data_IF_021190886040
#
_entry.id   IF_021190886040
#
_cell.length_a   1.000
_cell.length_b   1.000
_cell.length_c   1.000
_cell.angle_alpha   90.00
_cell.angle_beta   90.00
_cell.angle_gamma   90.00
#
_symmetry.space_group_name_H-M   'P 1'
#
loop_
_entity.id
_entity.type
_entity.pdbx_description
1 polymer ?
#
# COMPACT_ATOMS: atom_id res chain seq x y z
N UNK A 1 10.95 21.42 41.19
CA UNK A 1 9.47 20.32 41.17
C UNK A 1 9.42 20.06 39.70
N UNK A 2 10.14 18.26 39.41
CA UNK A 2 9.30 17.34 38.37
C UNK A 2 7.70 17.00 38.50
N UNK A 3 7.68 17.45 37.76
CA UNK A 3 5.99 16.87 37.58
C UNK A 3 6.09 15.90 36.70
N UNK A 4 6.26 14.57 37.85
CA UNK A 4 5.99 13.02 37.28
C UNK A 4 4.59 13.21 36.80
N UNK A 5 4.08 13.31 35.57
CA UNK A 5 3.16 12.76 34.74
C UNK A 5 3.13 11.15 35.19
N UNK A 6 1.84 10.66 35.82
CA UNK A 6 1.75 9.53 36.38
C UNK A 6 1.13 9.04 35.02
N UNK A 7 2.18 7.69 34.40
CA UNK A 7 1.32 7.14 33.82
C UNK A 7 0.26 6.30 34.05
N UNK A 8 -0.76 6.84 33.47
CA UNK A 8 -2.10 5.63 33.98
C UNK A 8 -1.70 3.98 33.21
N UNK A 9 -2.60 3.32 34.00
CA UNK A 9 -2.13 1.59 33.98
C UNK A 9 -2.72 1.69 32.25
N UNK A 10 -1.14 0.94 32.31
CA UNK A 10 -0.91 0.56 29.91
C UNK A 10 -2.19 -0.27 30.21
N UNK A 11 -3.19 0.38 29.41
CA UNK A 11 -4.21 -0.94 28.94
C UNK A 11 -3.58 -1.62 27.78
N UNK A 12 -3.59 -3.21 27.97
CA UNK A 12 -2.48 -3.86 27.13
C UNK A 12 -3.48 -3.90 25.88
N UNK A 13 -3.40 -3.81 24.92
CA UNK A 13 -3.72 -3.48 23.93
C UNK A 13 -4.26 -5.13 23.11
N UNK A 14 -5.26 -5.93 22.32
CA UNK A 14 -5.32 -6.87 22.45
C UNK A 14 -5.51 -6.37 20.47
N UNK A 15 -4.60 -7.83 19.75
CA UNK A 15 -4.30 -8.07 17.77
C UNK A 15 -5.63 -7.59 17.82
N UNK A 16 -6.80 -8.25 18.16
CA UNK A 16 -7.99 -7.87 17.66
C UNK A 16 -8.73 -6.49 18.38
N UNK A 17 -8.79 -5.28 17.12
CA UNK A 17 -9.64 -4.20 18.07
C UNK A 17 -11.21 -4.26 17.57
N UNK A 18 -11.52 -4.98 16.91
CA UNK A 18 -12.89 -5.28 16.92
C UNK A 18 -13.35 -6.64 15.81
N UNK A 19 -14.91 -6.86 16.03
CA UNK A 19 -15.28 -7.96 14.86
C UNK A 19 -16.67 -7.38 14.80
N UNK A 20 -17.37 -7.93 13.77
CA UNK A 20 -18.81 -7.89 13.11
C UNK A 20 -19.02 -8.48 12.25
N UNK A 21 -20.14 -9.26 12.06
CA UNK A 21 -20.67 -10.33 11.11
C UNK A 21 -19.81 -11.64 10.98
N UNK A 22 -20.52 -12.04 10.20
CA UNK A 22 -20.05 -13.40 9.91
C UNK A 22 -19.96 -14.04 8.51
N UNK A 23 -19.35 -14.51 7.88
CA UNK A 23 -19.19 -15.02 6.04
C UNK A 23 -18.83 -13.61 5.19
N UNK A 24 -18.58 -14.20 3.67
CA UNK A 24 -18.31 -13.32 2.77
C UNK A 24 -19.41 -12.55 2.60
N UNK A 25 -19.23 -11.40 2.29
CA UNK A 25 -17.80 -10.89 1.88
C UNK A 25 -17.18 -10.43 3.55
N UNK A 26 -15.89 -10.38 3.53
CA UNK A 26 -14.61 -10.02 4.74
C UNK A 26 -14.05 -9.09 4.55
N UNK A 27 -14.30 -8.00 5.15
CA UNK A 27 -13.46 -6.43 5.24
C UNK A 27 -12.48 -6.91 6.45
N UNK A 28 -11.04 -6.82 6.18
CA UNK A 28 -9.66 -6.69 7.67
C UNK A 28 -9.21 -5.53 6.90
N UNK A 29 -9.10 -4.78 7.83
CA UNK A 29 -8.35 -3.57 8.44
C UNK A 29 -7.09 -3.59 9.27
N UNK A 30 -5.95 -3.26 9.30
CA UNK A 30 -4.74 -3.10 9.08
C UNK A 30 -5.02 -1.68 10.05
N UNK A 31 -4.50 -1.21 11.49
CA UNK A 31 -3.80 -0.10 11.79
C UNK A 31 -2.36 -0.33 12.50
N UNK A 32 -1.73 0.57 12.44
CA UNK A 32 -0.72 0.55 13.57
C UNK A 32 0.25 -0.78 13.15
N UNK A 33 0.40 -0.79 11.80
CA UNK A 33 1.88 -1.45 11.13
C UNK A 33 2.86 -1.07 11.43
N UNK A 34 2.96 0.59 11.24
CA UNK A 34 3.96 0.95 11.75
C UNK A 34 3.08 1.98 13.55
N UNK A 35 4.27 1.45 14.44
CA UNK A 35 3.70 1.96 15.67
C UNK A 35 3.88 3.03 16.06
N UNK A 36 4.65 4.03 15.38
CA UNK A 36 4.34 5.19 15.50
C UNK A 36 3.07 5.99 14.64
N UNK A 37 2.21 5.49 13.83
CA UNK A 37 0.78 5.55 13.35
C UNK A 37 -0.31 5.40 14.21
N UNK A 38 -0.75 6.18 15.68
CA UNK A 38 -2.27 5.85 16.05
C UNK A 38 -3.24 6.16 15.41
N UNK A 39 -3.93 7.01 14.92
CA UNK A 39 -4.74 8.00 13.96
C UNK A 39 -5.51 6.61 13.52
N UNK A 40 -5.10 5.47 13.06
CA UNK A 40 -5.75 4.01 12.44
C UNK A 40 -5.95 3.05 13.31
N UNK A 41 -5.32 2.69 14.57
CA UNK A 41 -5.60 1.96 15.63
C UNK A 41 -6.69 2.46 16.46
N UNK A 42 -6.45 3.70 16.96
CA UNK A 42 -7.99 4.50 17.35
C UNK A 42 -8.93 4.57 16.38
N UNK A 43 -9.26 4.79 15.40
CA UNK A 43 -10.29 5.21 14.21
C UNK A 43 -10.99 4.05 14.14
N UNK A 44 -10.23 2.44 14.51
CA UNK A 44 -10.49 1.40 14.25
C UNK A 44 -11.69 0.59 15.21
N UNK A 45 -10.78 1.50 16.70
CA UNK A 45 -11.40 0.84 18.16
C UNK A 45 -12.68 1.94 18.12
N UNK A 46 -12.64 2.89 17.50
CA UNK A 46 -14.21 3.99 17.98
C UNK A 46 -14.95 2.85 16.61
N UNK A 47 -14.76 2.83 15.60
CA UNK A 47 -15.69 2.29 14.52
C UNK A 47 -16.28 1.69 14.85
N UNK A 48 -15.29 0.49 15.20
CA UNK A 48 -16.09 -0.88 15.94
C UNK A 48 -16.73 -1.04 17.47
N UNK A 49 -16.45 0.09 18.10
CA UNK A 49 -17.36 -0.15 19.05
C UNK A 49 -18.53 0.56 18.94
N UNK A 50 -19.34 1.42 18.20
CA UNK A 50 -20.02 2.28 17.35
C UNK A 50 -20.69 1.28 16.80
N UNK A 51 -19.94 0.28 15.74
CA UNK A 51 -20.99 -0.23 14.94
C UNK A 51 -22.17 -1.52 16.03
N UNK A 52 -23.31 -2.08 15.75
CA UNK A 52 -24.21 -2.96 16.29
C UNK A 52 -24.16 -4.20 15.23
N UNK A 53 -24.72 -5.19 15.73
CA UNK A 53 -24.93 -6.19 15.07
C UNK A 53 -26.13 -5.62 13.89
N UNK A 54 -27.10 -5.15 14.26
CA UNK A 54 -28.33 -4.38 13.73
C UNK A 54 -27.82 -4.10 12.01
N UNK A 55 -26.14 -2.84 12.30
CA UNK A 55 -26.06 -2.66 11.53
C UNK A 55 -25.68 -3.91 10.40
N UNK A 56 -24.85 -4.42 10.81
CA UNK A 56 -24.38 -5.36 9.44
C UNK A 56 -25.88 -6.61 9.17
N UNK A 57 -25.36 -5.87 7.58
CA UNK A 57 -26.37 -6.38 6.56
C UNK A 57 -25.96 -7.40 5.60
N UNK A 58 -24.35 -8.26 5.68
CA UNK A 58 -24.13 -9.28 4.91
C UNK A 58 -22.53 -9.14 5.48
N UNK A 59 -21.78 -10.36 5.57
CA UNK A 59 -20.38 -10.71 5.80
C UNK A 59 -19.68 -10.58 6.76
N UNK A 60 -18.94 -9.93 6.88
CA UNK A 60 -17.84 -9.73 8.29
C UNK A 60 -16.79 -8.22 8.00
N UNK A 61 -16.53 -8.20 9.03
CA UNK A 61 -15.43 -7.00 9.12
C UNK A 61 -14.53 -7.28 10.24
N UNK A 62 -13.26 -7.27 10.27
CA UNK A 62 -12.34 -7.51 11.05
C UNK A 62 -11.48 -6.53 11.89
N UNK A 63 -10.71 -6.13 12.53
CA UNK A 63 -9.97 -4.93 12.45
C UNK A 63 -9.10 -5.54 13.69
N UNK A 64 -7.64 -5.26 12.68
CA UNK A 64 -6.34 -5.62 13.55
C UNK A 64 -5.49 -5.06 13.65
N UNK A 65 -4.86 -4.76 14.98
CA UNK A 65 -3.62 -3.98 15.29
C UNK A 65 -2.32 -4.40 14.51
N UNK A 66 -1.73 -3.48 14.01
CA UNK A 66 -0.04 -4.25 13.25
C UNK A 66 0.92 -4.67 13.91
N UNK A 67 1.78 -4.22 14.56
CA UNK A 67 3.17 -4.14 15.40
C UNK A 67 2.35 -3.72 16.92
N UNK A 68 2.25 -4.27 17.45
CA UNK A 68 1.30 -3.71 18.93
C UNK A 68 3.33 -3.67 19.95
N UNK A 69 4.11 -4.10 19.59
CA UNK A 69 5.55 -4.34 20.64
C UNK A 69 6.05 -2.15 20.14
N UNK A 70 6.05 -1.91 18.50
CA UNK A 70 6.77 -0.67 18.26
C UNK A 70 4.95 0.30 18.56
N UNK A 71 4.00 0.05 18.61
CA UNK A 71 3.04 0.65 18.92
C UNK A 71 2.90 0.92 20.01
N UNK A 72 3.17 0.26 21.27
CA UNK A 72 3.14 0.56 23.22
C UNK A 72 4.26 1.41 23.08
N UNK A 73 5.69 1.33 21.95
CA UNK A 73 6.63 2.32 22.57
C UNK A 73 6.33 3.69 21.32
N UNK A 74 5.94 3.76 20.67
CA UNK A 74 5.22 4.91 19.90
C UNK A 74 6.61 5.08 18.87
N UNK A 75 7.15 3.77 18.43
CA UNK A 75 8.03 4.05 17.62
C UNK A 75 8.01 3.68 16.01
N UNK A 76 8.22 3.60 14.75
CA UNK A 76 7.73 2.93 13.66
C UNK A 76 8.09 1.84 13.42
N UNK A 77 8.77 1.05 14.35
CA UNK A 77 9.54 -0.16 14.25
C UNK A 77 10.54 -0.44 15.60
N UNK A 78 11.21 -1.68 15.79
CA UNK A 78 11.96 -2.38 16.89
C UNK A 78 13.45 -2.56 16.11
N UNK A 79 13.28 -3.34 15.43
CA UNK A 79 14.10 -4.02 14.38
C UNK A 79 13.97 -3.84 13.00
N UNK A 80 12.56 -5.03 12.39
CA UNK A 80 12.66 -4.95 10.97
C UNK A 80 11.08 -3.85 10.57
N UNK A 81 11.30 -3.42 9.55
CA UNK A 81 9.85 -2.91 9.27
C UNK A 81 9.03 -3.85 8.73
N UNK A 82 7.84 -4.38 9.72
CA UNK A 82 7.11 -4.88 9.24
C UNK A 82 5.88 -5.15 8.60
N UNK A 83 6.16 -3.90 7.21
CA UNK A 83 5.42 -3.99 6.34
C UNK A 83 6.77 -3.77 4.94
N UNK A 84 7.71 -4.63 4.93
CA UNK A 84 8.80 -5.00 3.94
C UNK A 84 9.09 -6.88 4.37
N UNK A 85 8.53 -6.96 5.25
CA UNK A 85 9.22 -8.92 5.34
C UNK A 85 8.42 -9.86 4.52
N UNK A 86 7.27 -9.37 3.92
CA UNK A 86 6.10 -9.98 3.56
C UNK A 86 6.60 -10.96 1.82
N UNK A 87 7.76 -11.02 1.69
CA UNK A 87 7.76 -11.11 0.36
C UNK A 87 8.73 -12.77 0.45
N UNK A 88 8.19 -13.56 -0.66
CA UNK A 88 8.45 -14.57 -0.63
C UNK A 88 7.71 -16.08 -0.57
N UNK A 89 8.17 -17.60 -0.63
CA UNK A 89 7.86 -18.35 -0.16
C UNK A 89 8.51 -18.74 1.35
N UNK A 90 8.23 -18.09 2.42
CA UNK A 90 8.72 -18.56 3.64
C UNK A 90 8.48 -19.66 4.35
N UNK A 91 8.77 -20.83 4.05
CA UNK A 91 8.18 -22.06 5.00
C UNK A 91 7.79 -21.60 6.48
N UNK A 92 6.67 -21.80 6.90
CA UNK A 92 6.12 -21.55 8.25
C UNK A 92 7.32 -22.95 9.18
N UNK A 93 7.92 -23.43 8.96
CA UNK A 93 8.77 -23.90 9.87
C UNK A 93 10.15 -22.67 10.17
N UNK A 94 10.41 -21.91 9.00
CA UNK A 94 11.47 -20.97 9.33
C UNK A 94 11.01 -19.67 10.27
N UNK A 95 10.14 -19.46 10.51
CA UNK A 95 8.92 -19.06 11.50
C UNK A 95 9.26 -19.34 12.93
N UNK A 96 9.26 -20.66 13.46
CA UNK A 96 8.87 -20.71 15.10
C UNK A 96 10.70 -20.63 15.38
N UNK A 97 11.60 -21.24 14.47
CA UNK A 97 13.34 -21.30 14.98
C UNK A 97 14.10 -21.14 13.95
N UNK A 98 13.82 -20.56 12.70
CA UNK A 98 14.70 -20.44 11.94
C UNK A 98 15.95 -18.88 11.45
N UNK A 99 16.38 -18.92 10.52
CA UNK A 99 17.47 -18.06 10.14
C UNK A 99 16.37 -16.75 10.33
N UNK A 100 14.36 -16.83 9.85
CA UNK A 100 13.52 -14.98 9.57
C UNK A 100 13.23 -14.62 11.00
N UNK A 101 13.25 -15.84 12.18
CA UNK A 101 13.85 -14.88 13.56
C UNK A 101 14.72 -14.73 13.37
N UNK A 102 15.63 -14.62 13.59
CA UNK A 102 16.79 -13.68 13.37
C UNK A 102 16.65 -12.49 12.96
N UNK A 103 16.63 -12.90 11.28
CA UNK A 103 16.58 -11.12 10.55
C UNK A 103 15.15 -10.76 10.52
N UNK A 104 13.82 -10.78 11.81
CA UNK A 104 12.58 -10.01 11.77
C UNK A 104 13.15 -9.36 13.20
N UNK A 105 14.04 -10.22 14.54
CA UNK A 105 14.14 -9.56 15.43
C UNK A 105 13.17 -9.42 16.12
N UNK A 106 12.79 -8.15 16.93
CA UNK A 106 11.43 -7.93 17.26
C UNK A 106 10.25 -8.00 16.88
N UNK A 107 10.22 -8.08 15.78
CA UNK A 107 9.10 -8.03 14.59
C UNK A 107 8.80 -9.44 14.67
N UNK A 108 9.26 -10.15 14.54
CA UNK A 108 9.44 -12.18 14.40
C UNK A 108 7.49 -11.94 14.78
N UNK A 109 7.24 -12.11 16.29
CA UNK A 109 6.06 -12.57 16.76
C UNK A 109 4.77 -11.61 15.97
N UNK A 110 5.01 -10.55 15.89
CA UNK A 110 3.99 -9.39 15.34
C UNK A 110 3.71 -10.05 13.69
N UNK A 111 4.65 -10.60 13.43
CA UNK A 111 5.05 -11.03 12.03
C UNK A 111 3.86 -12.65 11.88
N UNK A 112 4.44 -13.60 13.05
CA UNK A 112 3.84 -14.82 12.95
C UNK A 112 2.28 -14.67 13.50
N UNK A 113 2.00 -13.62 14.74
CA UNK A 113 0.19 -13.82 15.06
C UNK A 113 -0.02 -13.00 13.48
N UNK A 114 -0.01 -12.16 12.65
CA UNK A 114 -0.73 -11.73 11.83
C UNK A 114 -1.04 -12.87 10.71
N UNK A 115 0.51 -13.41 10.47
CA UNK A 115 0.77 -14.60 9.35
C UNK A 115 -0.27 -15.23 9.64
N UNK A 116 -0.49 -16.25 10.68
CA UNK A 116 -1.29 -16.79 11.14
C UNK A 116 -2.75 -16.86 10.78
N UNK A 117 -3.23 -15.53 11.71
CA UNK A 117 -4.39 -15.19 11.07
C UNK A 117 -4.71 -14.91 9.82
N UNK A 118 -4.02 -14.39 9.29
CA UNK A 118 -4.61 -14.21 7.76
C UNK A 118 -4.48 -15.41 7.21
N UNK A 119 -3.73 -16.59 6.90
CA UNK A 119 -3.90 -17.39 6.72
C UNK A 119 -5.28 -18.81 6.82
N UNK A 120 -5.68 -18.22 8.32
CA UNK A 120 -7.11 -18.60 8.74
C UNK A 120 -7.97 -18.19 7.82
N UNK A 121 -7.86 -16.64 7.87
CA UNK A 121 -8.90 -16.46 6.71
C UNK A 121 -9.04 -17.14 5.59
N UNK A 122 -7.62 -16.48 4.53
CA UNK A 122 -7.69 -17.33 3.25
C UNK A 122 -8.12 -18.66 3.35
N UNK A 123 -8.33 -19.36 4.07
CA UNK A 123 -8.74 -20.89 4.43
C UNK A 123 -10.20 -20.84 4.66
N UNK A 124 -10.71 -20.19 4.95
CA UNK A 124 -12.16 -19.54 5.50
C UNK A 124 -12.79 -18.77 4.49
N UNK A 125 -12.37 -17.76 4.00
CA UNK A 125 -13.10 -16.96 3.47
C UNK A 125 -12.98 -16.70 1.81
N UNK A 126 -13.61 -16.65 0.71
CA UNK A 126 -13.57 -16.61 -0.57
C UNK A 126 -13.57 -15.25 -1.14
N UNK A 127 -13.84 -14.24 -0.36
CA UNK A 127 -14.25 -12.84 -1.23
C UNK A 127 -13.46 -12.01 0.14
N UNK A 128 -12.24 -11.42 0.11
CA UNK A 128 -11.37 -10.97 0.89
C UNK A 128 -11.24 -9.41 0.72
N UNK A 129 -11.17 -8.41 1.69
CA UNK A 129 -10.98 -7.29 0.75
C UNK A 129 -9.97 -6.67 2.26
N UNK A 130 -8.66 -6.44 1.79
CA UNK A 130 -7.79 -6.03 3.09
C UNK A 130 -7.09 -4.47 2.84
N UNK A 131 -7.26 -3.69 3.97
CA UNK A 131 -7.39 -2.44 4.51
C UNK A 131 -6.35 -2.00 5.28
N UNK A 132 -5.39 -1.30 4.94
CA UNK A 132 -4.01 -0.74 5.79
C UNK A 132 -4.73 0.97 6.24
N UNK A 133 -3.90 1.10 6.96
CA UNK A 133 -4.42 2.21 7.87
C UNK A 133 -2.81 3.26 8.02
N UNK A 134 -2.78 4.28 7.18
CA UNK A 134 -0.93 4.46 7.62
C UNK A 134 -1.99 5.99 7.49
N UNK A 135 -0.60 6.65 8.29
CA UNK A 135 -0.11 8.17 7.99
C UNK A 135 1.27 8.77 7.56
N UNK A 136 1.35 9.58 7.14
CA UNK A 136 2.89 10.34 6.60
C UNK A 136 3.27 11.21 7.32
N UNK A 137 4.99 11.55 7.19
CA UNK A 137 5.33 12.00 7.84
C UNK A 137 5.61 13.41 7.39
N UNK A 138 4.81 13.77 6.15
CA UNK A 138 4.62 15.06 5.69
C UNK A 138 3.91 15.13 5.57
N UNK A 139 2.92 16.57 5.33
CA UNK A 139 1.62 16.94 5.48
C UNK A 139 1.33 16.36 4.21
N UNK A 140 0.03 16.45 3.79
CA UNK A 140 -0.45 15.53 2.55
C UNK A 140 -2.00 15.98 2.86
N UNK A 141 -3.13 15.40 1.41
CA UNK A 141 -4.07 15.35 1.08
C UNK A 141 -4.42 14.23 1.25
N UNK A 142 -5.25 13.45 2.22
CA UNK A 142 -5.70 11.95 2.29
C UNK A 142 -5.79 11.05 0.79
N UNK A 143 -5.12 10.27 0.47
CA UNK A 143 -5.16 9.28 -0.52
C UNK A 143 -5.07 7.90 -0.49
N UNK A 144 -4.91 7.15 -1.82
CA UNK A 144 -5.12 5.60 -1.43
C UNK A 144 -4.12 5.14 -2.33
N UNK A 145 -3.11 4.31 -1.98
CA UNK A 145 -1.99 3.52 -2.99
C UNK A 145 -2.46 1.68 -3.09
N UNK A 146 -2.36 1.21 -3.66
CA UNK A 146 -2.58 0.12 -4.07
C UNK A 146 -2.00 -0.52 -5.60
N UNK A 147 -1.47 -1.81 -5.72
CA UNK A 147 -1.13 -1.97 -7.22
C UNK A 147 -2.50 -2.02 -8.39
N UNK A 148 -1.75 -1.85 -9.57
CA UNK A 148 -2.37 -1.35 -10.70
C UNK A 148 -3.34 -2.93 -11.21
N UNK A 149 -4.47 -3.30 -10.25
CA UNK A 149 -5.43 -4.47 -11.07
C UNK A 149 -6.70 -3.09 -11.40
N UNK A 150 -7.50 -4.19 -12.28
CA UNK A 150 -8.81 -3.86 -12.73
C UNK A 150 -9.56 -3.69 -11.53
N UNK A 151 -9.46 -4.73 -10.52
CA UNK A 151 -10.72 -4.72 -9.74
C UNK A 151 -10.35 -3.59 -8.41
N UNK A 152 -9.03 -3.32 -8.22
CA UNK A 152 -9.12 -2.37 -7.36
C UNK A 152 -9.05 -1.17 -7.99
N UNK A 153 -8.96 -0.24 -9.07
CA UNK A 153 -9.28 0.35 -9.43
C UNK A 153 -10.86 0.73 -9.56
N UNK A 154 -11.36 -0.42 -9.71
CA UNK A 154 -12.84 -0.15 -9.83
C UNK A 154 -13.50 0.11 -8.14
N UNK A 155 -12.77 -1.05 -7.04
CA UNK A 155 -12.90 -0.82 -5.84
C UNK A 155 -12.90 0.71 -5.04
N UNK A 156 -11.71 1.45 -5.64
CA UNK A 156 -11.58 2.90 -5.33
C UNK A 156 -12.27 4.04 -6.31
N UNK A 157 -13.23 3.47 -6.98
CA UNK A 157 -13.80 4.36 -8.28
C UNK A 157 -14.69 5.30 -7.73
N UNK A 158 -14.83 6.51 -7.82
CA UNK A 158 -15.68 7.22 -7.21
C UNK A 158 -15.95 7.86 -5.80
N UNK A 159 -14.48 7.35 -5.23
CA UNK A 159 -14.14 7.45 -3.49
C UNK A 159 -13.57 9.25 -3.30
N UNK A 160 -13.19 9.63 -5.03
CA UNK A 160 -13.35 11.37 -4.47
C UNK A 160 -11.59 11.68 -4.04
N UNK A 161 -10.97 10.50 -3.64
CA UNK A 161 -9.92 10.26 -3.43
C UNK A 161 -8.50 10.39 -4.52
N UNK A 162 -7.30 10.94 -4.44
CA UNK A 162 -6.14 10.81 -5.04
C UNK A 162 -5.87 9.25 -5.14
N UNK A 163 -5.58 8.65 -5.96
CA UNK A 163 -4.84 7.22 -6.16
C UNK A 163 -3.57 7.54 -6.54
N UNK A 164 -3.25 6.68 -6.34
CA UNK A 164 -0.72 6.31 -6.40
C UNK A 164 -0.77 4.73 -6.95
N UNK A 165 -1.01 4.27 -8.33
CA UNK A 165 -0.52 3.05 -8.65
C UNK A 165 0.86 2.98 -9.10
N UNK A 166 0.82 1.33 -8.87
CA UNK A 166 2.52 0.61 -8.86
C UNK A 166 3.80 1.27 -7.98
N UNK A 167 2.93 1.59 -7.08
CA UNK A 167 3.84 1.40 -6.00
C UNK A 167 4.99 0.18 -5.02
N UNK A 168 4.18 -0.69 -5.34
CA UNK A 168 4.65 -2.08 -5.30
C UNK A 168 5.84 -2.34 -6.16
N UNK A 169 6.20 -2.19 -7.46
CA UNK A 169 7.03 -2.06 -8.51
C UNK A 169 8.38 -1.60 -7.25
N UNK A 170 8.66 -0.73 -6.84
CA UNK A 170 9.18 -0.09 -5.91
C UNK A 170 9.51 -0.15 -4.72
N UNK A 171 8.87 -1.06 -3.70
CA UNK A 171 8.64 -1.34 -2.57
C UNK A 171 9.00 -3.11 -2.40
N UNK A 172 9.69 -3.36 -2.12
CA UNK A 172 9.74 -4.83 -1.35
C UNK A 172 9.45 -5.47 -0.33
N UNK A 173 8.34 -6.67 -0.44
CA UNK A 173 7.96 -6.94 0.68
C UNK A 173 6.49 -6.73 1.54
N UNK A 174 6.12 -5.54 1.08
CA UNK A 174 4.61 -5.13 1.98
C UNK A 174 3.77 -5.97 1.96
N UNK A 175 2.75 -6.20 3.05
CA UNK A 175 2.12 -6.72 3.53
C UNK A 175 0.94 -6.88 2.34
N UNK A 176 0.69 -5.50 2.04
CA UNK A 176 -0.64 -5.38 0.97
C UNK A 176 -0.57 -6.12 -0.68
N UNK A 177 1.03 -5.83 -0.71
CA UNK A 177 1.66 -6.47 -2.22
C UNK A 177 1.20 -8.16 -2.32
N UNK A 178 1.94 -8.98 -0.77
CA UNK A 178 1.61 -10.28 -1.05
C UNK A 178 0.30 -10.51 -0.54
N UNK A 179 -0.65 -10.14 -0.68
CA UNK A 179 -2.21 -10.48 -0.58
C UNK A 179 -2.57 -10.21 -1.68
N UNK A 180 -2.24 -9.44 -2.64
CA UNK A 180 -2.33 -8.83 -4.22
C UNK A 180 -1.99 -9.66 -4.67
N UNK A 181 -1.06 -10.42 -4.63
CA UNK A 181 0.00 -11.66 -5.41
C UNK A 181 -1.16 -12.92 -5.66
N UNK A 182 -1.64 -13.00 -4.34
CA UNK A 182 -2.64 -14.17 -4.01
C UNK A 182 -4.20 -13.64 -4.76
N UNK A 183 -4.22 -12.62 -5.46
CA UNK A 183 -5.67 -12.30 -5.82
C UNK A 183 -7.08 -11.66 -4.42
N UNK A 184 -6.30 -10.97 -4.02
CA UNK A 184 -6.97 -10.53 -2.90
C UNK A 184 -7.02 -9.06 -3.44
N UNK A 185 -8.12 -7.98 -3.17
CA UNK A 185 -8.32 -7.20 -3.02
C UNK A 185 -7.51 -6.19 -1.83
N UNK A 186 -6.76 -5.42 -2.35
CA UNK A 186 -5.55 -4.88 -0.89
C UNK A 186 -5.17 -3.39 -1.14
N UNK A 187 -5.26 -2.72 -0.23
CA UNK A 187 -4.99 -1.37 -0.34
C UNK A 187 -4.61 -0.36 0.84
N UNK A 188 -3.42 0.37 1.00
CA UNK A 188 -3.56 0.88 1.57
C UNK A 188 -4.03 2.96 1.70
N UNK A 189 -4.63 3.39 2.51
CA UNK A 189 -4.83 4.47 3.21
C UNK A 189 -4.65 5.58 3.73
N UNK A 190 -4.07 6.40 2.99
CA UNK A 190 -2.66 7.11 4.00
C UNK A 190 -3.90 8.62 4.30
N UNK A 191 -4.24 8.83 5.70
CA UNK A 191 -5.13 9.96 6.11
C UNK A 191 -4.43 11.35 6.16
N UNK A 192 -3.40 11.43 5.84
CA UNK A 192 -2.76 12.87 6.42
C UNK A 192 -1.18 12.70 7.25
N UNK A 193 -1.04 13.73 7.65
CA UNK A 193 0.31 13.62 8.29
C UNK A 193 0.15 13.17 9.81
N UNK A 194 1.35 12.01 10.33
CA UNK A 194 1.00 11.38 11.82
C UNK A 194 0.61 11.90 12.61
N UNK A 195 0.75 13.39 12.84
CA UNK A 195 0.55 14.04 13.77
C UNK A 195 -0.74 14.72 13.62
N UNK A 196 -1.27 14.88 12.60
CA UNK A 196 -2.65 15.91 12.09
C UNK A 196 -4.05 15.25 12.93
N UNK A 197 -4.47 16.10 13.51
CA UNK A 197 -5.76 16.09 14.42
C UNK A 197 -6.83 15.36 13.59
N UNK A 198 -7.05 15.53 12.01
CA UNK A 198 -7.83 15.05 11.17
C UNK A 198 -7.32 13.96 10.83
N UNK A 199 -6.60 13.16 10.88
CA UNK A 199 -5.99 12.24 10.71
C UNK A 199 -7.22 10.45 11.28
N UNK A 200 -7.63 11.07 12.38
CA UNK A 200 -8.44 10.00 12.90
C UNK A 200 -9.80 10.25 12.69
N UNK A 201 -10.63 11.14 12.05
CA UNK A 201 -11.37 11.15 11.60
C UNK A 201 -11.88 10.87 10.02
N UNK A 202 -10.50 11.18 9.27
CA UNK A 202 -10.49 10.52 7.58
C UNK A 202 -10.59 9.52 8.30
N UNK A 203 -9.18 8.49 8.65
CA UNK A 203 -9.85 6.90 8.90
C UNK A 203 -11.09 6.63 9.41
N UNK A 204 -11.67 7.07 10.19
CA UNK A 204 -12.96 6.79 10.89
C UNK A 204 -14.11 7.02 9.94
N UNK A 205 -14.35 7.58 8.86
CA UNK A 205 -15.06 7.91 7.22
C UNK A 205 -14.62 6.79 6.53
N UNK A 206 -13.08 6.51 6.44
CA UNK A 206 -12.77 5.87 5.40
C UNK A 206 -13.22 4.68 5.20
N UNK A 207 -13.16 3.66 6.89
CA UNK A 207 -13.56 2.51 7.05
C UNK A 207 -14.86 2.56 6.86
N UNK A 208 -15.78 3.04 7.25
CA UNK A 208 -17.47 3.06 7.11
C UNK A 208 -17.35 3.34 5.45
N UNK A 209 -16.82 4.07 5.09
CA UNK A 209 -17.13 4.50 4.07
C UNK A 209 -16.41 2.82 2.56
N UNK A 210 -15.23 2.23 3.31
CA UNK A 210 -15.20 1.12 2.40
C UNK A 210 -16.30 -0.26 3.38
N UNK A 211 -16.43 -0.36 4.32
CA UNK A 211 -17.43 -0.97 4.74
C UNK A 211 -19.18 -1.05 4.39
N UNK A 212 -19.62 0.07 3.62
CA UNK A 212 -20.53 0.54 3.66
C UNK A 212 -20.16 -0.16 1.62
N UNK A 213 -19.43 0.33 1.17
CA UNK A 213 -18.65 -0.37 -0.30
C UNK A 213 -18.88 -1.18 -0.75
N UNK A 214 -18.23 -2.34 0.22
CA UNK A 214 -18.04 -3.63 0.28
C UNK A 214 -19.49 -4.29 0.90
N UNK A 215 -20.57 -3.63 1.12
CA UNK A 215 -21.86 -4.07 1.36
C UNK A 215 -21.83 -4.99 2.96
N UNK A 216 -20.81 -4.53 4.02
CA UNK A 216 -21.00 -4.93 5.09
C UNK A 216 -21.73 -4.23 6.17
N UNK A 217 -22.01 -2.98 6.14
CA UNK A 217 -23.23 -2.08 6.36
C UNK A 217 -24.21 -1.50 5.39
N UNK A 218 -25.16 -0.87 5.71
CA UNK A 218 -25.75 0.54 4.56
C UNK A 218 -25.58 1.62 5.47
N UNK A 219 -24.93 2.87 4.83
CA UNK A 219 -24.54 3.49 5.29
C UNK A 219 -25.62 4.95 4.23
N UNK A 220 -25.03 6.03 5.24
CA UNK A 220 -25.39 7.38 4.27
C UNK A 220 -23.97 8.17 3.88
N UNK A 221 -23.18 7.27 2.59
CA UNK A 221 -22.47 7.84 1.91
C UNK A 221 -21.76 9.51 1.92
N UNK A 222 -22.83 10.26 2.49
CA UNK A 222 -22.36 11.64 2.29
C UNK A 222 -22.27 11.83 3.55
N UNK A 223 -22.91 11.21 4.84
CA UNK A 223 -21.92 11.51 5.64
C UNK A 223 -20.60 10.99 6.16
N UNK A 224 -19.95 9.87 5.48
CA UNK A 224 -18.35 9.76 5.97
C UNK A 224 -17.87 10.20 4.63
N UNK A 225 -18.04 10.90 3.80
CA UNK A 225 -17.44 11.80 2.20
C UNK A 225 -15.80 12.07 2.26
N UNK A 226 -15.15 11.46 1.93
CA UNK A 226 -14.00 12.49 2.32
C UNK A 226 -13.55 13.80 1.15
N UNK A 227 -13.55 14.64 1.26
CA UNK A 227 -13.40 15.95 0.13
C UNK A 227 -11.48 16.18 0.41
N UNK A 228 -10.98 16.22 -1.05
CA UNK A 228 -10.16 16.86 -1.23
C UNK A 228 -9.88 17.83 -2.07
N UNK A 229 -8.87 18.70 -2.43
CA UNK A 229 -9.34 20.29 -3.60
C UNK A 229 -9.28 19.65 -4.85
N UNK A 230 -9.95 20.50 -5.69
CA UNK A 230 -9.43 19.97 -6.93
C UNK A 230 -7.99 21.14 -6.96
N UNK A 231 -7.13 20.16 -8.12
CA UNK A 231 -7.00 19.47 -8.97
C UNK A 231 -6.87 17.73 -8.49
N UNK A 232 -6.52 17.23 -7.19
CA UNK A 232 -6.69 15.76 -7.01
C UNK A 232 -7.76 14.82 -6.55
N UNK A 233 -8.52 15.49 -6.71
CA UNK A 233 -10.00 14.82 -6.49
C UNK A 233 -10.27 13.16 -7.85
N UNK A 234 -10.31 12.61 -7.68
CA UNK A 234 -10.40 11.47 -8.07
C UNK A 234 -9.00 11.55 -9.53
N UNK A 235 -7.78 12.00 -9.28
CA UNK A 235 -6.79 12.19 -9.71
C UNK A 235 -6.12 10.59 -9.46
N UNK A 236 -5.57 10.25 -10.38
CA UNK A 236 -5.00 8.83 -10.55
C UNK A 236 -3.37 8.69 -11.01
N UNK A 237 -2.38 8.83 -10.37
CA UNK A 237 -1.06 8.86 -10.54
C UNK A 237 -0.17 7.52 -10.39
N UNK A 238 0.81 7.15 -11.46
CA UNK A 238 1.94 6.51 -11.23
C UNK A 238 3.40 6.77 -10.60
N UNK A 239 3.84 6.53 -10.19
CA UNK A 239 5.03 6.39 -9.74
C UNK A 239 6.00 6.12 -10.86
N UNK A 240 7.06 7.44 -10.78
CA UNK A 240 8.08 7.42 -11.66
C UNK A 240 9.63 7.04 -11.60
N UNK A 241 9.39 7.78 -10.25
CA UNK A 241 11.06 6.97 -9.48
C UNK A 241 10.83 7.07 -8.42
N UNK A 242 11.81 5.88 -7.78
CA UNK A 242 12.47 6.56 -6.56
C UNK A 242 13.75 6.52 -6.13
N UNK A 243 14.32 7.49 -5.20
CA UNK A 243 15.43 7.71 -4.86
C UNK A 243 15.73 7.42 -3.18
N UNK A 244 16.32 5.98 -3.65
CA UNK A 244 16.71 4.65 -2.13
C UNK A 244 17.53 5.72 -1.89
N UNK A 245 17.99 5.04 0.09
CA UNK A 245 19.17 5.09 0.36
C UNK A 245 19.52 3.91 1.13
N UNK A 246 21.08 3.84 1.05
CA UNK A 246 21.55 3.18 1.42
C UNK A 246 21.67 3.09 3.07
N UNK A 247 22.62 1.77 4.00
CA UNK A 247 22.29 2.11 5.47
C UNK A 247 23.66 3.06 5.39
N UNK A 248 23.87 4.02 6.33
CA UNK A 248 24.69 4.84 6.84
C UNK A 248 24.64 6.19 5.94
N UNK A 249 23.93 6.81 5.10
CA UNK A 249 23.68 8.15 4.12
C UNK A 249 23.22 8.85 4.95
N UNK A 250 23.64 10.40 5.14
CA UNK A 250 23.27 11.32 6.21
C UNK A 250 22.30 12.22 4.87
N UNK A 251 20.72 11.73 4.56
CA UNK A 251 20.36 12.19 3.87
C UNK A 251 19.48 12.96 4.64
N UNK A 252 19.02 14.10 4.25
CA UNK A 252 17.96 15.39 4.79
C UNK A 252 17.27 16.14 3.44
N UNK A 253 16.10 15.76 3.40
CA UNK A 253 14.81 16.65 2.22
C UNK A 253 15.03 18.01 3.05
N UNK A 254 14.97 19.07 1.67
CA UNK A 254 14.46 20.65 2.39
C UNK A 254 13.31 20.28 2.79
N UNK A 255 13.21 21.51 3.81
CA UNK A 255 11.75 21.44 4.39
C UNK A 255 11.08 22.31 3.65
N UNK A 256 9.79 21.54 3.44
CA UNK A 256 8.15 22.49 2.98
C UNK A 256 8.17 21.96 1.39
N UNK A 257 8.69 20.60 1.20
CA UNK A 257 7.83 19.97 0.22
C UNK A 257 6.29 19.16 0.76
N UNK A 258 5.04 18.77 0.41
CA UNK A 258 4.04 18.49 0.60
C UNK A 258 4.17 17.22 -0.52
N UNK A 259 3.29 15.98 0.12
CA UNK A 259 3.08 15.27 -1.31
C UNK A 259 2.66 16.15 -1.94
N UNK A 260 2.48 15.66 -3.75
CA UNK A 260 1.89 16.02 -4.34
C UNK A 260 2.36 17.47 -5.33
N UNK A 261 3.25 17.85 -4.10
CA UNK A 261 4.07 19.05 -4.83
C UNK A 261 4.81 19.11 -6.19
N UNK A 262 4.43 19.76 -7.07
CA UNK A 262 5.02 20.02 -8.65
C UNK A 262 6.52 20.56 -8.43
N UNK A 263 7.52 19.42 -9.40
CA UNK A 263 8.98 19.80 -9.22
C UNK A 263 9.27 19.52 -10.27
N UNK A 264 10.82 20.42 -10.76
CA UNK A 264 11.05 20.38 -12.61
C UNK A 264 12.37 19.77 -12.57
N UNK A 265 12.46 19.01 -13.40
CA UNK A 265 13.63 18.54 -13.75
C UNK A 265 14.95 19.29 -13.40
N UNK A 266 15.53 18.92 -12.72
CA UNK A 266 17.29 19.53 -12.14
C UNK A 266 17.01 20.29 -10.78
N UNK A 267 15.58 20.13 -10.33
CA UNK A 267 15.28 21.26 -8.61
C UNK A 267 15.54 20.27 -8.21
N UNK A 268 16.85 21.28 -6.75
CA UNK A 268 17.26 20.27 -5.86
C UNK A 268 16.54 20.27 -4.88
N UNK A 269 16.23 19.41 -4.07
CA UNK A 269 15.00 18.53 -3.46
C UNK A 269 15.69 18.24 -1.97
N UNK A 270 16.91 17.71 -1.78
CA UNK A 270 17.58 16.91 -0.59
C UNK A 270 19.18 17.49 -0.87
N UNK A 271 19.34 16.90 0.40
CA UNK A 271 21.48 17.01 0.34
C UNK A 271 21.44 15.50 1.13
N UNK A 272 22.56 14.38 0.27
CA UNK A 272 22.98 13.06 0.74
C UNK A 272 24.14 13.46 0.88
N UNK A 273 24.52 13.49 2.36
CA UNK A 273 26.36 13.17 2.09
C UNK A 273 27.25 14.31 1.80
N UNK A 274 26.51 15.53 2.15
CA UNK A 274 26.68 17.06 2.05
C UNK A 274 26.65 17.39 0.30
N UNK A 275 26.38 16.73 -0.40
CA UNK A 275 26.06 16.22 -1.98
C UNK A 275 24.52 17.08 -2.17
N UNK A 276 23.83 18.13 -2.87
CA UNK A 276 22.80 18.25 -3.46
C UNK A 276 22.10 16.92 -4.29
N UNK A 277 21.10 16.58 -3.85
CA UNK A 277 20.37 15.83 -4.83
C UNK A 277 19.14 16.68 -5.75
N UNK A 278 19.13 16.57 -6.98
CA UNK A 278 18.43 16.61 -7.72
C UNK A 278 17.31 16.18 -8.50
N UNK A 279 16.47 16.48 -8.85
CA UNK A 279 15.31 15.48 -9.34
C UNK A 279 15.48 15.07 -10.78
N UNK A 280 15.75 13.90 -11.47
CA UNK A 280 16.53 13.27 -12.39
C UNK A 280 14.78 13.70 -13.23
N UNK A 281 13.63 13.91 -13.23
CA UNK A 281 12.53 14.22 -14.15
C UNK A 281 11.48 14.89 -13.71
N UNK A 282 10.79 16.06 -14.42
CA UNK A 282 9.68 16.40 -13.50
C UNK A 282 8.48 15.89 -13.38
N UNK A 283 8.13 16.00 -12.15
CA UNK A 283 6.44 15.33 -11.57
C UNK A 283 6.42 16.27 -10.18
N UNK A 284 5.56 15.01 -9.52
CA UNK A 284 5.32 15.85 -8.43
C UNK A 284 5.72 14.84 -7.23
N UNK A 285 6.98 15.42 -6.00
CA UNK A 285 6.92 14.97 -4.89
C UNK A 285 6.08 14.13 -4.47
N UNK A 286 6.26 13.07 -3.29
CA UNK A 286 5.73 11.59 -2.80
C UNK A 286 6.21 11.27 -2.08
N UNK A 287 5.77 11.16 -0.80
CA UNK A 287 6.41 10.41 0.23
C UNK A 287 7.81 11.23 0.60
N UNK A 288 7.85 12.33 0.69
CA UNK A 288 9.49 13.09 0.93
C UNK A 288 9.84 12.57 2.76
N UNK A 289 11.00 12.17 3.06
CA UNK A 289 11.46 11.56 4.14
C UNK A 289 11.94 12.17 5.27
N UNK A 290 10.80 12.71 6.28
CA UNK A 290 11.27 14.18 7.03
C UNK A 290 11.43 13.21 8.77
N UNK A 291 11.30 11.61 8.73
CA UNK A 291 11.20 11.50 9.87
C UNK A 291 12.71 10.78 9.75
N UNK A 292 13.11 10.01 10.88
CA UNK A 292 14.72 9.32 10.95
C UNK A 292 14.87 8.34 10.74
N UNK A 293 13.73 7.32 10.72
CA UNK A 293 13.48 6.11 10.09
C UNK A 293 13.30 5.52 8.65
N UNK A 294 14.14 5.17 7.38
CA UNK A 294 13.54 5.21 6.41
C UNK A 294 14.90 4.48 4.95
N UNK A 295 13.98 3.84 4.08
CA UNK A 295 15.03 3.27 3.35
C UNK A 295 14.82 4.23 1.90
N UNK A 296 13.92 5.48 1.61
CA UNK A 296 13.48 6.13 0.85
C UNK A 296 13.37 7.14 0.92
N UNK A 297 14.32 8.10 0.34
CA UNK A 297 14.13 9.98 0.39
C UNK A 297 12.74 10.35 -0.37
N UNK A 298 12.40 9.80 -1.43
CA UNK A 298 11.15 10.64 -1.89
C UNK A 298 11.09 9.94 -3.36
N UNK A 299 9.93 9.89 -3.56
CA UNK A 299 9.63 9.17 -4.57
C UNK A 299 9.03 10.65 -6.13
N UNK A 300 9.24 10.22 -7.15
CA UNK A 300 8.20 11.19 -7.99
C UNK A 300 7.31 9.72 -8.40
N UNK A 301 6.43 11.05 -8.41
CA UNK A 301 4.79 10.58 -9.57
C UNK A 301 4.33 11.28 -10.12
N UNK A 302 4.14 11.02 -11.34
CA UNK A 302 2.74 11.48 -12.68
C UNK A 302 1.54 11.37 -12.26
N UNK A 303 0.47 12.45 -12.98
CA UNK A 303 -0.97 12.24 -13.52
C UNK A 303 -1.04 10.99 -13.93
N UNK A 304 -2.02 10.31 -14.13
CA UNK A 304 -1.98 9.58 -15.52
C UNK A 304 -3.61 9.91 -15.80
N UNK A 305 -3.98 10.08 -17.32
CA UNK A 305 -4.34 10.83 -17.83
C UNK A 305 -6.02 10.02 -17.85
N UNK A 306 -6.95 9.97 -18.07
CA UNK A 306 -8.39 9.54 -18.39
C UNK A 306 -8.49 8.16 -19.35
N UNK A 307 -7.35 8.93 -20.64
CA UNK A 307 -7.35 8.29 -21.81
C UNK A 307 -6.71 6.88 -21.11
N UNK A 308 -5.79 7.29 -21.03
CA UNK A 308 -4.53 6.34 -20.92
C UNK A 308 -5.09 4.92 -20.04
N UNK A 309 -6.21 5.61 -18.61
CA UNK A 309 -6.90 4.29 -17.99
C UNK A 309 -7.80 3.38 -18.63
N UNK A 310 -8.29 4.54 -19.09
CA UNK A 310 -9.38 3.85 -20.53
C UNK A 310 -8.81 2.65 -21.55
N UNK A 311 -8.09 2.94 -21.95
CA UNK A 311 -7.08 2.17 -23.63
C UNK A 311 -6.69 0.97 -22.23
N UNK A 312 -5.83 1.31 -21.12
CA UNK A 312 -5.53 -0.31 -20.59
C UNK A 312 -6.97 -0.69 -19.86
N UNK A 313 -7.26 -0.56 -19.85
CA UNK A 313 -8.64 -1.05 -19.18
C UNK A 313 -9.54 -2.31 -20.43
N UNK A 314 -9.40 -1.34 -21.42
CA UNK A 314 -9.70 -2.11 -23.31
C UNK A 314 -9.13 -2.82 -22.98
N UNK A 315 -7.47 -2.78 -23.50
CA UNK A 315 -6.30 -3.61 -23.65
C UNK A 315 -6.24 -4.84 -22.41
N UNK A 316 -6.65 -5.17 -21.74
CA UNK A 316 -6.32 -6.03 -20.21
C UNK A 316 -7.74 -6.96 -20.48
N UNK A 317 -8.94 -6.22 -20.94
CA UNK A 317 -10.68 -6.85 -20.76
C UNK A 317 -9.93 -7.38 -22.65
N UNK A 318 -9.73 -7.11 -23.31
CA UNK A 318 -9.77 -7.67 -24.88
C UNK A 318 -9.34 -9.33 -25.09
N UNK A 319 -7.74 -9.21 -23.74
CA UNK A 319 -7.18 -10.50 -24.19
C UNK A 319 -5.96 -10.48 -24.73
N UNK A 320 -5.76 -9.85 -25.31
CA UNK A 320 -4.48 -9.31 -26.77
C UNK A 320 -3.09 -9.31 -25.94
N UNK A 321 -3.02 -9.88 -24.43
CA UNK A 321 -1.78 -9.70 -23.90
C UNK A 321 -0.65 -10.58 -24.45
N UNK A 322 -1.23 -11.86 -24.92
CA UNK A 322 -0.60 -12.34 -26.25
C UNK A 322 0.55 -11.70 -27.10
N UNK A 323 -0.55 -10.76 -27.34
CA UNK A 323 0.11 -9.89 -28.70
C UNK A 323 1.81 -9.36 -28.51
N UNK A 324 2.33 -9.55 -27.43
CA UNK A 324 3.24 -9.09 -26.58
C UNK A 324 4.52 -9.87 -26.99
N UNK A 325 4.40 -10.92 -27.63
CA UNK A 325 5.75 -11.77 -27.44
C UNK A 325 5.69 -11.84 -29.26
N UNK A 326 5.00 -10.71 -29.76
CA UNK A 326 5.48 -10.87 -31.51
C UNK A 326 6.36 -9.66 -31.27
N UNK A 327 6.66 -8.75 -30.43
CA UNK A 327 7.40 -7.75 -30.19
C UNK A 327 9.21 -8.56 -30.16
N UNK A 328 10.16 -7.47 -30.89
CA UNK A 328 11.08 -8.21 -30.60
C UNK A 328 11.85 -8.23 -29.36
N UNK A 329 12.18 -9.39 -29.01
CA UNK A 329 13.31 -9.64 -27.78
C UNK A 329 12.13 -9.72 -26.54
N UNK A 330 10.83 -9.95 -26.65
CA UNK A 330 10.22 -10.63 -25.59
C UNK A 330 9.64 -11.61 -25.70
N UNK A 331 9.86 -12.22 -24.35
CA UNK A 331 9.57 -13.94 -24.87
C UNK A 331 8.71 -14.30 -23.77
N UNK A 332 8.16 -15.79 -23.80
CA UNK A 332 7.11 -16.00 -22.58
C UNK A 332 8.26 -17.10 -22.42
N UNK A 333 7.95 -16.92 -19.97
CA UNK A 333 9.27 -18.09 -19.64
C UNK A 333 8.56 -18.97 -19.54
N UNK A 334 9.31 -20.44 -20.27
CA UNK A 334 8.67 -21.40 -20.08
C UNK A 334 8.27 -22.35 -18.56
N UNK A 335 6.55 -22.63 -18.69
CA UNK A 335 5.62 -23.53 -18.13
C UNK A 335 5.31 -22.09 -16.98
N UNK A 336 5.67 -20.88 -17.39
CA UNK A 336 5.01 -19.86 -16.12
C UNK A 336 4.16 -18.69 -16.92
N UNK A 337 3.21 -19.14 -17.13
CA UNK A 337 2.14 -18.11 -18.43
C UNK A 337 1.99 -16.55 -17.98
N UNK A 338 2.38 -16.40 -17.10
CA UNK A 338 2.05 -14.69 -16.64
C UNK A 338 3.21 -14.23 -16.66
N UNK A 339 4.54 -14.91 -16.63
CA UNK A 339 5.78 -13.80 -17.02
C UNK A 339 6.16 -13.84 -18.58
N UNK A 340 6.63 -12.37 -18.53
CA UNK A 340 7.41 -12.41 -20.26
C UNK A 340 9.32 -12.27 -19.19
N UNK A 341 9.79 -12.10 -20.91
CA UNK A 341 11.27 -11.95 -20.15
C UNK A 341 11.62 -10.69 -21.46
N UNK A 342 12.21 -10.15 -21.30
CA UNK A 342 12.02 -8.72 -22.12
C UNK A 342 13.76 -8.58 -22.36
N UNK A 343 14.37 -9.01 -23.36
CA UNK A 343 15.88 -8.26 -23.66
C UNK A 343 16.03 -7.06 -23.79
N UNK A 344 16.62 -5.99 -23.28
CA UNK A 344 16.42 -4.38 -23.20
C UNK A 344 17.86 -4.09 -24.67
N UNK A 345 18.64 -5.21 -25.08
CA UNK A 345 19.20 -4.77 -26.46
C UNK A 345 18.87 -4.68 -27.52
N UNK A 346 17.89 -6.16 -27.72
CA UNK A 346 17.22 -6.19 -29.36
C UNK A 346 15.32 -5.56 -28.85
N UNK A 347 15.11 -5.37 -28.04
CA UNK A 347 13.55 -4.83 -27.30
C UNK A 347 13.73 -3.18 -28.47
N UNK A 348 12.66 -3.35 -29.43
CA UNK A 348 12.49 -2.11 -29.78
C UNK A 348 11.78 -1.21 -29.26
N UNK A 349 11.77 -0.31 -28.87
CA UNK A 349 11.33 1.21 -27.64
C UNK A 349 10.17 0.96 -27.48
N UNK A 350 9.41 -0.04 -27.11
CA UNK A 350 8.79 -0.60 -25.89
C UNK A 350 9.29 -0.28 -24.46
N UNK A 351 9.23 0.83 -23.87
CA UNK A 351 9.34 0.92 -22.82
C UNK A 351 8.24 0.03 -21.64
N UNK A 352 8.79 0.05 -20.50
CA UNK A 352 7.99 -0.18 -19.62
C UNK A 352 6.72 -0.21 -19.41
N UNK A 353 6.29 0.79 -19.91
CA UNK A 353 4.72 1.64 -19.65
C UNK A 353 4.00 0.91 -20.76
N UNK A 354 4.74 0.54 -22.04
CA UNK A 354 4.25 -0.05 -22.80
C UNK A 354 3.56 -1.61 -22.10
N UNK A 355 4.57 -2.27 -21.53
CA UNK A 355 4.08 -3.24 -20.10
C UNK A 355 2.81 -3.24 -19.29
N UNK A 356 3.01 -1.87 -18.87
CA UNK A 356 1.90 -1.79 -17.63
C UNK A 356 0.69 -1.30 -17.96
N UNK A 357 0.45 -0.96 -19.55
CA UNK A 357 -0.68 -0.80 -20.52
C UNK A 357 -1.72 -1.95 -20.28
N UNK A 358 -0.92 -3.45 -20.59
CA UNK A 358 -1.07 -4.64 -20.65
C UNK A 358 -1.58 -5.04 -18.98
N UNK A 359 -1.44 -4.64 -18.18
CA UNK A 359 -1.50 -5.18 -17.01
C UNK A 359 -0.22 -5.61 -16.62
N UNK A 360 1.10 -6.27 -17.28
CA UNK A 360 2.25 -6.51 -16.70
C UNK A 360 2.60 -5.37 -15.45
N UNK A 361 3.62 -6.15 -14.64
CA UNK A 361 4.23 -5.24 -13.77
C UNK A 361 5.54 -5.94 -13.99
N UNK A 362 6.99 -4.95 -13.87
CA UNK A 362 8.06 -5.21 -13.44
C UNK A 362 8.35 -6.13 -12.30
N UNK A 363 9.10 -7.23 -12.13
CA UNK A 363 9.42 -7.90 -11.10
C UNK A 363 10.96 -7.85 -10.84
N UNK A 364 11.55 -7.64 -12.02
CA UNK A 364 12.95 -8.10 -11.33
C UNK A 364 13.86 -7.62 -12.94
N UNK A 365 15.11 -6.87 -12.41
CA UNK A 365 16.20 -6.96 -13.21
C UNK A 365 17.52 -7.50 -13.37
N UNK A 366 17.64 -8.30 -14.28
CA UNK A 366 18.84 -9.32 -14.23
C UNK A 366 19.66 -8.54 -15.69
N UNK A 367 20.52 -7.17 -15.21
CA UNK A 367 21.63 -6.69 -16.23
C UNK A 367 20.77 -6.20 -17.37
N UNK A 368 20.68 -6.97 -18.90
CA UNK A 368 20.00 -6.51 -19.28
C UNK A 368 18.66 -7.05 -20.22
N UNK A 369 18.28 -8.13 -18.53
CA UNK A 369 16.58 -8.59 -19.19
C UNK A 369 16.06 -8.13 -18.07
N UNK A 370 14.47 -7.99 -18.40
CA UNK A 370 13.36 -7.68 -18.03
C UNK A 370 12.45 -8.72 -17.65
N UNK A 371 12.04 -8.97 -16.35
CA UNK A 371 11.26 -9.79 -16.11
C UNK A 371 9.90 -8.86 -15.42
N UNK A 372 8.61 -9.68 -16.67
CA UNK A 372 7.75 -9.11 -16.06
C UNK A 372 6.78 -9.62 -15.82
N UNK A 373 5.64 -10.15 -14.86
CA UNK A 373 4.71 -10.47 -13.96
C UNK A 373 3.25 -10.22 -14.40
N UNK A 374 2.05 -10.85 -14.97
CA UNK A 374 1.14 -10.14 -15.37
C UNK A 374 0.03 -10.37 -14.08
N UNK A 375 -0.51 -9.33 -13.66
CA UNK A 375 -1.07 -9.00 -12.30
C UNK A 375 -2.42 -9.83 -12.69
N UNK A 376 -2.88 -10.41 -11.26
CA UNK A 376 -3.71 -11.42 -11.13
C UNK A 376 -5.32 -11.17 -11.92
N UNK A 377 -5.40 -10.20 -10.77
CA UNK A 377 -7.01 -9.77 -11.19
C UNK A 377 -7.86 -9.25 -12.12
N UNK A 378 -6.62 -9.22 -13.72
CA UNK A 378 -7.76 -8.57 -14.65
C UNK A 378 -8.25 -9.09 -15.43
N UNK A 379 -9.08 -10.09 -14.84
CA UNK A 379 -10.25 -10.99 -14.86
C UNK A 379 -11.48 -10.34 -14.62
N UNK A 380 -12.17 -10.35 -15.55
CA UNK A 380 -13.76 -10.21 -15.24
C UNK A 380 -14.35 -11.27 -13.89
N UNK A 381 -15.08 -10.76 -13.17
CA UNK A 381 -15.47 -11.12 -11.83
C UNK A 381 -16.83 -12.19 -12.50
N UNK A 382 -16.58 -13.44 -12.73
CA UNK A 382 -17.78 -14.15 -13.18
C UNK A 382 -18.64 -13.50 -12.46
N UNK A 383 -19.95 -13.54 -13.67
CA UNK A 383 -21.39 -13.18 -12.54
C UNK A 383 -21.61 -14.03 -11.46
#
# INVERSE_FOLDING_TARGET
MNDVVEEGPQVKIERVLGRVGTGDPCVVFFGGVHGNEPAGVRALQQVFSELKAEDVRKGSAIALIGNIGAYEQHVRMRHTDLNRVWSGSRPERDLEHGPLRTELGDEAEEFHALNRMIQDLLKTHRELYFIDLHTTSAPTAPFVTMSDTLVNRDFVRGSGLPVILGIEEYLHGPLLSWLMERGHVALAFESGQHDDPASLDLHARFVRMTLDRVGVIRGNQDRYAIHVSDPLKDAVFDVRLREPLMPGDDFRMHPGYRNFDPVSKGTEVAVRNGVPVQVALTGNIFMPLYQRQGSEGFFLIRRISRFWLWLSKWIRLSGMQGLLTYLPGVNAVPKEPRRLQVDTRTAFAATVKVFHLFGYRLEDRDGDRLHFIRREQDRRRRP
#
